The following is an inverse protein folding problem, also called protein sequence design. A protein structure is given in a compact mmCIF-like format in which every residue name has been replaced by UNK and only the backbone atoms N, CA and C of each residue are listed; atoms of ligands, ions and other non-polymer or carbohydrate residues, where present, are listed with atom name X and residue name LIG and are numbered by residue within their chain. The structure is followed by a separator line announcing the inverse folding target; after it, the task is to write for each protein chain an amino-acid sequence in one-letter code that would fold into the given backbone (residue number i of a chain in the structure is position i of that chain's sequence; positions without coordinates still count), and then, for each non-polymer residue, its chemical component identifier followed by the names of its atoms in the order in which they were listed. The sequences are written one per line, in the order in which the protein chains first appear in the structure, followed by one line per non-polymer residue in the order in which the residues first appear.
data_IF_539631304573
#
_entry.id   IF_539631304573
#
_cell.length_a   1.000
_cell.length_b   1.000
_cell.length_c   1.000
_cell.angle_alpha   90.00
_cell.angle_beta   90.00
_cell.angle_gamma   90.00
#
_symmetry.space_group_name_H-M   'P 1'
#
loop_
_entity.id
_entity.type
_entity.pdbx_description
1 polymer ?
#
# COMPACT_ATOMS: atom_id res chain seq x y z
N UNK A 1 -1.44 -23.55 7.90
CA UNK A 1 -1.71 -23.12 6.43
C UNK A 1 -0.64 -21.75 6.56
N UNK A 2 -0.16 -21.32 5.53
CA UNK A 2 0.25 -20.09 5.24
C UNK A 2 -0.73 -19.05 5.51
N UNK A 3 -0.99 -18.22 6.66
CA UNK A 3 -1.95 -17.10 7.07
C UNK A 3 -1.02 -16.00 6.55
N UNK A 4 -1.63 -14.74 5.76
CA UNK A 4 -1.05 -13.19 5.65
C UNK A 4 -0.93 -12.52 6.91
N UNK A 5 0.50 -12.78 7.76
CA UNK A 5 0.65 -12.09 8.55
C UNK A 5 1.64 -10.11 8.63
N UNK A 6 0.33 -9.34 9.08
CA UNK A 6 1.07 -8.03 9.23
C UNK A 6 2.79 -7.79 9.59
N UNK A 7 3.73 -7.35 9.04
CA UNK A 7 4.85 -7.46 9.65
C UNK A 7 4.83 -6.31 10.78
N UNK A 8 5.63 -6.26 11.91
CA UNK A 8 5.83 -5.04 12.58
C UNK A 8 6.43 -4.10 11.81
N UNK A 9 5.92 -3.27 11.70
CA UNK A 9 6.41 -1.92 11.57
C UNK A 9 7.98 -0.97 11.70
N UNK A 10 8.24 -1.16 12.94
CA UNK A 10 9.48 -1.19 13.17
C UNK A 10 10.65 -2.08 12.12
N UNK A 11 10.42 -3.30 12.67
CA UNK A 11 10.84 -4.40 11.68
C UNK A 11 10.99 -4.14 10.02
N UNK A 12 9.87 -3.66 9.52
CA UNK A 12 9.94 -3.54 8.02
C UNK A 12 11.06 -1.66 7.53
N UNK A 13 11.42 -0.54 8.96
CA UNK A 13 12.17 -0.18 8.61
C UNK A 13 13.77 -0.65 8.99
N UNK A 14 14.05 -1.15 9.56
CA UNK A 14 15.26 -1.78 9.62
C UNK A 14 15.49 -2.68 9.33
N UNK A 15 14.92 -3.52 8.14
CA UNK A 15 15.05 -4.55 7.33
C UNK A 15 15.24 -3.89 5.53
N UNK A 16 14.28 -2.42 5.59
CA UNK A 16 14.02 -1.59 4.24
C UNK A 16 15.93 -0.95 4.33
N UNK A 17 16.01 -0.03 5.71
CA UNK A 17 17.76 0.47 5.34
C UNK A 17 18.89 -0.84 5.58
N UNK A 18 18.63 -2.22 6.37
CA UNK A 18 19.72 -2.63 6.41
C UNK A 18 19.99 -3.34 5.28
N UNK A 19 18.73 -3.64 4.17
CA UNK A 19 19.15 -4.16 3.18
C UNK A 19 19.68 -3.36 1.97
N UNK A 20 19.15 -2.15 2.06
CA UNK A 20 19.64 -1.18 1.03
C UNK A 20 21.19 -1.02 1.67
N UNK A 21 21.54 -0.77 2.71
CA UNK A 21 23.25 -0.86 2.97
C UNK A 21 23.80 -2.34 2.38
N UNK A 22 23.41 -3.28 2.84
CA UNK A 22 24.20 -4.23 2.79
C UNK A 22 23.94 -5.57 1.58
N UNK A 23 23.53 -4.92 0.77
CA UNK A 23 22.57 -5.82 -0.62
C UNK A 23 22.35 -4.93 -1.44
N UNK A 24 22.48 -3.73 -1.51
CA UNK A 24 21.42 -2.91 -2.23
C UNK A 24 20.13 -3.07 -3.30
N UNK A 25 19.87 -3.46 -1.91
CA UNK A 25 18.01 -3.96 -2.43
C UNK A 25 16.93 -3.46 -1.47
N UNK A 26 15.75 -3.39 -1.56
CA UNK A 26 14.77 -3.34 -0.80
C UNK A 26 13.39 -4.19 -0.64
N UNK A 27 13.46 -4.80 0.17
CA UNK A 27 12.79 -6.09 0.71
C UNK A 27 12.71 -7.23 -0.56
N UNK A 28 13.88 -7.48 -0.79
CA UNK A 28 14.39 -8.20 -2.33
C UNK A 28 14.32 -7.57 -3.35
N UNK A 29 13.97 -6.33 -3.72
CA UNK A 29 13.94 -5.75 -4.71
C UNK A 29 15.29 -5.38 -5.18
N UNK A 30 16.08 -5.33 -6.37
CA UNK A 30 17.62 -5.06 -6.31
C UNK A 30 17.26 -3.56 -7.07
N UNK A 31 18.19 -2.63 -6.01
CA UNK A 31 18.11 -1.08 -6.47
C UNK A 31 18.39 -0.85 -8.51
N UNK A 32 18.84 -1.96 -8.63
CA UNK A 32 19.02 -1.75 -10.20
C UNK A 32 17.57 -2.11 -11.44
N UNK A 33 16.92 -2.24 -10.40
CA UNK A 33 15.64 -2.94 -10.79
C UNK A 33 14.35 -0.99 -10.16
N UNK A 34 14.82 -0.06 -9.46
CA UNK A 34 13.98 0.72 -9.54
C UNK A 34 13.72 1.61 -10.61
N UNK A 35 12.72 2.25 -10.51
CA UNK A 35 12.22 3.49 -11.22
C UNK A 35 11.79 4.79 -10.66
N UNK A 36 12.86 5.49 -10.88
CA UNK A 36 12.79 6.61 -9.79
C UNK A 36 12.37 7.64 -10.88
N UNK A 37 12.04 7.62 -11.81
CA UNK A 37 11.95 8.60 -12.73
C UNK A 37 12.81 8.90 -13.75
N UNK A 38 12.51 9.91 -14.54
CA UNK A 38 13.68 10.22 -15.69
C UNK A 38 13.82 11.74 -15.80
N UNK A 39 15.10 12.40 -15.65
CA UNK A 39 14.93 14.03 -16.04
C UNK A 39 14.74 14.29 -17.37
N UNK A 40 14.13 15.55 -17.46
CA UNK A 40 13.87 16.06 -18.50
C UNK A 40 12.48 15.07 -19.17
N UNK A 41 12.06 13.77 -18.86
CA UNK A 41 10.82 13.48 -19.10
C UNK A 41 9.57 13.39 -18.19
N UNK A 42 8.23 13.56 -19.01
CA UNK A 42 7.49 13.71 -18.34
C UNK A 42 6.50 12.69 -18.76
N UNK A 43 5.77 11.68 -17.69
CA UNK A 43 4.91 10.62 -17.87
C UNK A 43 3.62 10.84 -16.88
N UNK A 44 3.75 11.49 -16.44
CA UNK A 44 2.40 11.85 -15.74
C UNK A 44 1.13 12.17 -16.46
N UNK A 45 0.53 11.83 -16.02
CA UNK A 45 -1.40 11.65 -16.38
C UNK A 45 -2.31 12.15 -14.90
N UNK A 46 -3.25 12.84 -15.74
CA UNK A 46 -4.55 13.14 -14.87
C UNK A 46 -5.27 12.09 -14.32
N UNK A 47 -4.94 11.85 -12.92
CA UNK A 47 -6.39 10.77 -12.74
C UNK A 47 -6.92 11.31 -11.20
N UNK A 48 -8.04 11.39 -11.37
CA UNK A 48 -9.10 12.21 -10.79
C UNK A 48 -8.69 13.39 -10.72
N UNK A 49 -8.76 13.98 -9.58
CA UNK A 49 -8.59 15.25 -9.04
C UNK A 49 -7.37 15.66 -8.81
N UNK A 50 -5.84 14.56 -9.11
CA UNK A 50 -4.74 14.57 -8.90
C UNK A 50 -3.94 14.02 -10.16
N UNK A 51 -2.24 14.77 -10.04
CA UNK A 51 -1.64 14.13 -11.19
C UNK A 51 -0.73 13.11 -11.06
N UNK A 52 -0.71 11.98 -11.41
CA UNK A 52 -0.09 10.79 -11.40
C UNK A 52 1.26 10.84 -11.96
N UNK A 53 2.66 10.68 -11.32
CA UNK A 53 3.81 10.57 -12.38
C UNK A 53 4.16 9.91 -13.00
N UNK A 54 3.44 8.79 -13.42
CA UNK A 54 3.06 7.80 -14.43
C UNK A 54 1.60 7.31 -14.38
N UNK A 55 1.58 6.64 -15.45
CA UNK A 55 -0.19 6.06 -15.20
C UNK A 55 -0.32 4.47 -14.79
N UNK A 56 1.14 4.42 -14.39
CA UNK A 56 1.14 2.59 -14.25
C UNK A 56 0.78 2.57 -12.57
N UNK A 57 0.05 1.16 -12.04
CA UNK A 57 0.58 0.41 -10.69
C UNK A 57 -0.77 -0.48 -10.89
N UNK A 58 -0.62 -1.33 -9.68
CA UNK A 58 -1.30 -2.51 -9.34
C UNK A 58 -2.64 -2.28 -9.33
N UNK A 59 -3.65 -3.19 -9.87
CA UNK A 59 -4.76 -3.04 -9.82
C UNK A 59 -4.87 -3.38 -8.35
N UNK A 60 -6.33 -3.81 -7.76
CA UNK A 60 -6.85 -3.98 -6.54
C UNK A 60 -6.38 -5.81 -6.71
N UNK A 61 -5.82 -6.65 -5.61
CA UNK A 61 -5.50 -7.69 -5.74
C UNK A 61 -4.34 -8.43 -4.46
N UNK A 62 -3.91 -9.52 -4.62
CA UNK A 62 -3.11 -9.80 -3.37
C UNK A 62 -2.29 -9.44 -3.09
N UNK A 63 -1.49 -8.50 -4.28
CA UNK A 63 -0.30 -7.87 -4.13
C UNK A 63 -0.46 -6.09 -3.47
N UNK A 64 -1.84 -5.70 -3.43
CA UNK A 64 -1.88 -4.40 -2.86
C UNK A 64 -2.34 -4.28 -1.50
N UNK A 65 -2.09 -5.49 -0.52
CA UNK A 65 -2.65 -5.82 0.48
C UNK A 65 -1.70 -5.65 1.97
N UNK A 66 -0.19 -5.60 1.35
CA UNK A 66 0.39 -5.57 2.79
C UNK A 66 1.86 -4.52 2.24
N UNK A 67 2.04 -3.74 3.36
CA UNK A 67 2.95 -2.37 3.31
C UNK A 67 4.36 -2.33 2.38
N UNK A 68 4.72 -3.63 3.16
CA UNK A 68 5.84 -3.79 1.65
C UNK A 68 6.02 -3.91 0.34
N UNK A 69 4.75 -4.74 -0.25
CA UNK A 69 4.23 -4.53 -1.77
C UNK A 69 4.11 -3.03 -2.28
N UNK A 70 3.04 -2.77 -1.18
CA UNK A 70 2.80 -1.23 -1.90
C UNK A 70 4.26 -0.49 -2.03
N UNK A 71 5.30 -0.29 -1.29
CA UNK A 71 6.83 0.02 -1.36
C UNK A 71 7.54 -0.42 -2.47
N UNK A 72 6.87 -1.51 -2.89
CA UNK A 72 7.82 -2.68 -3.87
C UNK A 72 7.29 -1.71 -5.24
N UNK A 73 6.14 -1.77 -5.13
CA UNK A 73 5.27 -1.03 -6.15
C UNK A 73 5.26 0.32 -6.50
N UNK A 74 5.78 0.77 -5.72
CA UNK A 74 6.31 2.68 -5.82
C UNK A 74 7.58 2.36 -6.48
N UNK A 75 8.48 1.37 -5.55
CA UNK A 75 9.86 1.54 -5.96
C UNK A 75 10.35 0.97 -7.37
N UNK A 76 8.96 0.19 -8.44
CA UNK A 76 9.39 -0.32 -9.20
C UNK A 76 8.33 1.13 -10.47
N UNK A 77 8.25 2.10 -9.97
CA UNK A 77 7.62 3.20 -10.94
C UNK A 77 5.88 3.57 -10.69
N UNK A 78 5.46 2.74 -9.82
CA UNK A 78 3.78 2.19 -9.88
C UNK A 78 3.73 3.60 -9.49
N UNK A 79 2.53 4.38 -9.63
CA UNK A 79 2.21 5.77 -8.95
C UNK A 79 0.72 5.81 -9.02
N UNK A 80 0.05 4.73 -9.12
CA UNK A 80 -1.60 5.06 -8.92
C UNK A 80 -2.19 3.74 -8.29
N UNK A 81 -1.93 2.93 -7.02
CA UNK A 81 -2.30 2.07 -6.14
C UNK A 81 -3.31 1.90 -6.26
N UNK A 82 -3.96 0.77 -6.82
CA UNK A 82 -5.33 0.43 -6.23
C UNK A 82 -5.68 -0.50 -4.83
N UNK A 83 -5.94 -0.26 -3.89
CA UNK A 83 -5.87 -0.92 -3.11
C UNK A 83 -6.53 -2.05 -2.60
N UNK A 84 -6.19 -3.31 -2.14
CA UNK A 84 -7.54 -4.58 -2.10
C UNK A 84 -8.35 -4.10 -1.53
N UNK A 85 -9.68 -4.96 -2.38
CA UNK A 85 -10.92 -4.67 -1.85
C UNK A 85 -11.30 -5.12 -0.85
N UNK A 86 -11.70 -4.00 -0.02
CA UNK A 86 -12.37 -4.74 1.43
C UNK A 86 -13.82 -4.77 1.45
N UNK A 87 -14.10 -5.75 2.33
CA UNK A 87 -15.66 -5.98 2.39
C UNK A 87 -16.13 -6.41 3.93
N UNK A 88 -17.36 -6.16 3.79
CA UNK A 88 -18.13 -6.67 5.68
C UNK A 88 -17.50 -8.49 5.80
N UNK A 89 -17.21 -9.44 4.88
CA UNK A 89 -16.71 -10.82 5.06
C UNK A 89 -15.13 -11.04 5.23
N UNK A 90 -14.84 -10.35 6.25
CA UNK A 90 -13.10 -10.34 6.54
C UNK A 90 -12.72 -11.15 7.65
N UNK A 91 -13.33 -12.61 7.53
CA UNK A 91 -13.14 -13.85 8.49
C UNK A 91 -13.71 -14.85 7.96
N UNK A 92 -12.91 -15.12 6.40
CA UNK A 92 -13.49 -15.94 5.56
C UNK A 92 -11.81 -17.66 5.65
N UNK A 93 -12.39 -18.46 5.90
CA UNK A 93 -12.12 -19.95 5.63
C UNK A 93 -12.07 -20.26 4.21
N UNK A 94 -10.26 -19.97 3.48
CA UNK A 94 -10.17 -19.85 2.42
C UNK A 94 -9.30 -21.10 2.01
N UNK A 95 -10.03 -22.10 1.31
CA UNK A 95 -8.97 -23.19 1.25
C UNK A 95 -7.59 -22.78 0.04
N UNK A 96 -6.50 -23.71 0.11
CA UNK A 96 -5.20 -23.35 0.03
C UNK A 96 -4.74 -24.25 -1.03
N UNK A 97 -4.36 -24.04 -2.11
CA UNK A 97 -3.44 -22.99 -2.74
C UNK A 97 -4.88 -22.71 -3.38
N UNK A 98 -4.98 -21.45 -3.07
CA UNK A 98 -6.46 -20.55 -3.26
C UNK A 98 -6.68 -19.73 -4.75
N UNK A 99 -5.05 -19.24 -5.30
CA UNK A 99 -5.11 -19.09 -6.67
C UNK A 99 -4.27 -20.75 -7.46
N UNK A 100 -5.05 -20.54 -8.57
CA UNK A 100 -3.71 -21.52 -9.50
C UNK A 100 -3.70 -21.11 -10.58
N UNK A 101 -2.23 -21.33 -11.13
CA UNK A 101 -2.27 -20.15 -12.38
C UNK A 101 -1.86 -21.02 -13.92
N UNK A 102 -1.89 -22.50 -13.56
CA UNK A 102 -0.95 -23.33 -14.26
C UNK A 102 -1.68 -23.14 -15.76
N UNK A 103 -2.81 -22.89 -15.77
CA UNK A 103 -3.47 -22.70 -16.85
C UNK A 103 -4.43 -21.42 -17.24
N UNK A 104 -6.16 -21.44 -16.51
CA UNK A 104 -6.91 -20.28 -17.18
C UNK A 104 -6.69 -19.64 -16.26
N UNK A 105 -6.04 -20.17 -15.23
CA UNK A 105 -6.57 -19.03 -13.51
C UNK A 105 -7.71 -19.92 -12.86
N UNK A 106 -7.43 -20.82 -11.83
CA UNK A 106 -8.78 -21.05 -10.93
C UNK A 106 -8.69 -20.25 -9.24
N UNK A 107 -9.69 -19.39 -9.43
CA UNK A 107 -9.30 -18.59 -8.14
C UNK A 107 -10.39 -18.94 -6.90
N UNK A 108 -10.61 -19.42 -5.76
CA UNK A 108 -11.55 -19.35 -4.55
C UNK A 108 -11.00 -18.67 -3.66
N UNK A 109 -9.44 -17.61 -3.46
CA UNK A 109 -9.55 -16.37 -2.92
C UNK A 109 -10.60 -15.39 -3.09
N UNK A 110 -10.81 -15.22 -2.13
CA UNK A 110 -12.24 -14.24 -1.56
C UNK A 110 -11.68 -12.53 -1.82
N UNK A 111 -12.61 -10.84 -1.80
CA UNK A 111 -11.83 -10.16 -1.73
C UNK A 111 -10.66 -9.76 -1.44
N UNK A 112 -10.57 -10.43 0.41
CA UNK A 112 -9.36 -10.02 1.19
C UNK A 112 -8.89 -11.23 2.06
N UNK A 113 -7.65 -10.97 2.49
CA UNK A 113 -7.45 -12.21 3.34
C UNK A 113 -7.11 -11.35 4.94
N UNK A 114 -6.79 -9.93 4.49
CA UNK A 114 -6.48 -9.15 6.00
C UNK A 114 -7.95 -8.52 6.55
N UNK A 115 -7.88 -8.71 7.69
CA UNK A 115 -9.30 -7.82 8.36
C UNK A 115 -9.37 -6.62 7.89
N UNK A 116 -9.96 -5.51 8.17
CA UNK A 116 -10.65 -4.11 7.79
C UNK A 116 -9.74 -3.62 8.44
N UNK A 117 -9.49 -3.51 9.41
CA UNK A 117 -8.78 -2.82 10.48
C UNK A 117 -7.26 -3.16 10.30
N UNK A 118 -6.79 -4.14 9.86
CA UNK A 118 -5.72 -4.48 9.81
C UNK A 118 -5.13 -3.97 7.96
N UNK A 119 -5.90 -3.94 7.59
CA UNK A 119 -5.54 -3.43 5.69
C UNK A 119 -5.69 -1.72 6.07
N UNK A 120 -6.23 -1.36 6.66
CA UNK A 120 -6.24 0.07 7.11
C UNK A 120 -4.58 0.60 7.53
N UNK A 121 -4.06 -0.25 8.82
CA UNK A 121 -3.04 0.03 9.38
C UNK A 121 -2.13 -0.76 8.34
N UNK A 122 -2.14 -1.33 7.29
CA UNK A 122 -0.97 -1.88 6.62
C UNK A 122 -0.88 -0.58 5.40
N UNK A 123 -2.01 -0.16 5.05
CA UNK A 123 -1.88 1.21 4.04
C UNK A 123 -1.55 2.46 4.57
N UNK A 124 -1.48 2.87 6.35
CA UNK A 124 -0.79 3.66 6.58
C UNK A 124 1.19 3.37 6.82
N UNK A 125 1.03 2.08 7.60
CA UNK A 125 2.95 1.98 7.22
C UNK A 125 2.86 1.76 5.77
N UNK A 126 2.43 1.25 4.50
CA UNK A 126 2.91 1.89 3.48
C UNK A 126 3.45 3.02 2.76
N UNK A 127 1.95 3.53 3.28
CA UNK A 127 2.38 5.25 3.10
C UNK A 127 3.87 5.89 3.89
N UNK A 128 3.58 5.17 4.95
CA UNK A 128 4.48 6.00 6.03
C UNK A 128 6.11 5.66 5.42
N UNK A 129 6.39 4.57 4.86
CA UNK A 129 7.64 3.86 5.00
C UNK A 129 8.02 4.81 3.32
N UNK A 130 6.96 4.78 2.40
CA UNK A 130 7.48 5.81 1.17
C UNK A 130 7.82 6.89 1.42
N UNK A 131 7.09 7.76 2.39
CA UNK A 131 7.32 9.10 3.09
C UNK A 131 9.22 8.64 3.76
N UNK A 132 9.75 7.87 4.30
CA UNK A 132 10.27 7.91 5.35
C UNK A 132 11.39 7.59 3.85
N UNK A 133 11.30 7.38 2.86
CA UNK A 133 12.31 6.22 1.72
C UNK A 133 12.31 7.94 0.85
N UNK A 134 11.51 8.98 0.88
CA UNK A 134 11.78 9.99 0.08
C UNK A 134 12.66 10.99 1.03
N UNK A 135 12.57 10.92 2.04
CA UNK A 135 13.19 11.63 2.97
C UNK A 135 14.54 11.36 3.51
N UNK A 136 15.14 10.24 3.21
CA UNK A 136 16.25 9.41 3.66
C UNK A 136 17.49 10.16 2.90
N UNK A 137 17.26 10.65 1.99
CA UNK A 137 18.22 11.00 0.79
C UNK A 137 18.96 9.95 0.09
N UNK A 138 18.51 8.75 -0.02
CA UNK A 138 19.48 7.80 -0.26
C UNK A 138 18.64 7.14 -1.55
N UNK A 139 17.72 7.47 -2.21
CA UNK A 139 17.11 7.13 -3.52
C UNK A 139 17.30 8.92 -3.56
N UNK A 140 17.61 8.58 -5.58
CA UNK A 140 17.95 9.80 -6.61
C UNK A 140 16.10 9.92 -7.21
N UNK A 141 15.62 10.06 -6.93
CA UNK A 141 14.05 10.64 -6.98
C UNK A 141 14.19 11.58 -7.93
N UNK A 142 13.81 11.64 -9.54
CA UNK A 142 13.51 12.25 -10.46
C UNK A 142 12.50 13.92 -9.39
N UNK A 143 12.71 14.43 -9.61
CA UNK A 143 11.67 15.83 -9.34
C UNK A 143 10.01 15.68 -9.75
N UNK A 144 9.41 15.66 -8.71
CA UNK A 144 8.11 15.64 -9.39
C UNK A 144 7.50 13.52 -9.21
N UNK A 145 8.71 12.92 -9.02
CA UNK A 145 8.10 11.66 -9.44
C UNK A 145 7.88 11.14 -8.24
N UNK A 146 8.63 11.61 -6.94
CA UNK A 146 8.27 11.34 -5.48
C UNK A 146 6.38 10.73 -4.81
N UNK A 147 5.20 11.22 -6.11
CA UNK A 147 3.88 11.56 -5.42
C UNK A 147 3.37 10.30 -5.45
N UNK A 148 2.32 9.93 -5.05
CA UNK A 148 1.58 8.04 -4.82
C UNK A 148 -0.16 8.57 -4.69
N UNK A 149 -0.36 7.79 -5.43
CA UNK A 149 -2.25 8.14 -5.06
C UNK A 149 -2.81 6.89 -5.06
N UNK A 150 -2.98 6.59 -3.67
CA UNK A 150 -3.61 5.11 -3.36
C UNK A 150 -5.20 5.77 -3.57
N UNK A 151 -5.85 4.72 -4.50
CA UNK A 151 -7.21 4.50 -4.66
C UNK A 151 -7.69 3.48 -3.37
N UNK A 152 -8.74 4.09 -2.51
CA UNK A 152 -9.29 2.91 -1.82
C UNK A 152 -10.04 1.57 -2.75
N UNK A 153 -10.47 0.64 -2.52
CA UNK A 153 -11.55 -0.48 -3.12
C UNK A 153 -12.20 -0.97 -2.19
N UNK A 154 -13.75 -0.78 -2.33
CA UNK A 154 -14.84 -1.62 -1.29
C UNK A 154 -15.73 -2.55 -2.34
N UNK A 155 -16.28 -3.54 -1.81
CA UNK A 155 -16.99 -4.42 -2.54
C UNK A 155 -17.83 -5.02 -1.87
N UNK A 156 -18.42 -6.44 -2.48
CA UNK A 156 -19.86 -7.08 -1.80
C UNK A 156 -21.07 -6.47 -1.88
N UNK A 157 -22.07 -5.74 -1.38
CA UNK A 157 -23.34 -4.79 -1.84
C UNK A 157 -22.81 -3.46 -1.06
N UNK A 158 -24.14 -3.21 -1.09
CA UNK A 158 -24.09 -1.76 -0.34
C UNK A 158 -24.88 -1.81 1.25
N UNK A 159 -25.26 -2.66 1.10
CA UNK A 159 -25.94 -2.85 2.27
C UNK A 159 -24.37 -3.81 3.26
N UNK A 160 -23.46 -4.06 2.77
CA UNK A 160 -22.21 -4.14 3.09
C UNK A 160 -21.31 -2.96 3.41
N UNK A 161 -21.37 -2.74 2.64
CA UNK A 161 -20.55 -0.69 2.97
C UNK A 161 -21.27 0.16 3.18
N UNK A 162 -22.33 -0.11 3.68
CA UNK A 162 -23.19 0.81 4.77
C UNK A 162 -23.15 0.42 6.39
N UNK A 163 -22.61 -0.74 6.30
CA UNK A 163 -22.17 -1.37 7.57
C UNK A 163 -21.42 -0.34 8.60
N UNK A 164 -21.29 -0.04 9.73
CA UNK A 164 -20.38 0.45 11.07
C UNK A 164 -19.18 0.03 10.59
N UNK A 165 -18.24 -0.95 10.22
CA UNK A 165 -16.90 -1.75 10.12
C UNK A 165 -16.98 -1.17 9.14
N UNK A 166 -17.29 -1.24 7.78
CA UNK A 166 -16.75 -0.38 6.62
C UNK A 166 -16.79 0.87 6.73
N UNK A 167 -17.69 1.18 6.83
CA UNK A 167 -17.56 3.16 7.40
C UNK A 167 -16.47 3.55 8.00
N UNK A 168 -16.07 2.91 8.84
CA UNK A 168 -14.92 3.11 10.00
C UNK A 168 -14.12 2.71 9.45
N UNK A 169 -13.38 2.09 8.47
CA UNK A 169 -12.34 1.55 7.25
C UNK A 169 -12.39 2.85 6.33
N UNK A 170 -13.63 3.12 5.81
CA UNK A 170 -13.06 4.70 4.83
C UNK A 170 -13.32 5.77 5.37
N UNK A 171 -13.76 5.46 6.73
CA UNK A 171 -13.58 7.40 7.57
C UNK A 171 -12.23 7.07 8.12
N UNK A 172 -11.47 6.25 8.13
CA UNK A 172 -9.85 6.20 8.54
C UNK A 172 -9.10 5.78 7.71
N UNK A 173 -9.31 6.05 5.72
CA UNK A 173 -9.10 5.86 4.70
C UNK A 173 -8.49 7.29 4.40
N UNK A 174 -9.39 8.02 4.89
CA UNK A 174 -10.00 9.79 4.97
C UNK A 174 -9.27 10.67 6.03
N UNK A 175 -9.16 9.73 6.92
CA UNK A 175 -8.26 10.28 8.04
C UNK A 175 -7.98 9.47 9.10
N UNK A 176 -6.76 8.56 8.16
CA UNK A 176 -5.34 8.09 9.14
C UNK A 176 -5.14 8.61 10.48
N UNK A 177 -4.80 9.72 10.82
CA UNK A 177 -3.93 10.37 11.94
C UNK A 177 -3.82 9.86 13.26
N UNK A 178 -4.89 9.01 13.56
CA UNK A 178 -4.62 8.04 14.76
C UNK A 178 -3.42 7.26 14.39
N UNK A 179 -4.09 6.38 13.45
CA UNK A 179 -3.01 5.19 13.17
C UNK A 179 -1.48 5.70 12.69
N UNK A 180 -1.56 7.09 11.85
CA UNK A 180 -0.09 7.45 11.64
C UNK A 180 0.74 7.60 12.92
N UNK A 181 0.05 8.52 14.10
CA UNK A 181 0.44 8.95 15.10
C UNK A 181 0.67 7.33 16.16
N UNK A 182 0.29 6.31 15.72
CA UNK A 182 0.59 5.16 16.15
C UNK A 182 2.04 4.01 15.63
N UNK A 183 1.89 4.50 14.64
CA UNK A 183 3.39 4.16 14.05
C UNK A 183 4.59 5.14 14.04
N UNK A 184 4.09 6.34 13.95
CA UNK A 184 5.36 7.36 14.46
C UNK A 184 5.75 6.86 15.86
N UNK A 185 5.31 6.67 16.67
CA UNK A 185 6.16 6.13 17.68
C UNK A 185 6.69 4.81 18.11
N UNK A 186 6.71 4.37 16.73
CA UNK A 186 7.08 3.06 16.80
C UNK A 186 8.21 3.02 15.56
N UNK A 187 8.60 3.81 15.06
CA UNK A 187 9.71 4.69 14.61
C UNK A 187 11.20 4.53 15.19
N UNK A 188 12.15 3.08 14.92
CA UNK A 188 13.26 2.94 15.89
C UNK A 188 13.87 4.23 15.94
N UNK A 189 14.57 4.18 17.53
CA UNK A 189 15.58 4.95 17.55
C UNK A 189 16.48 5.47 16.76
N UNK A 190 17.11 4.43 16.13
CA UNK A 190 18.39 4.91 14.75
C UNK A 190 17.74 5.61 13.93
N UNK A 191 16.38 5.45 13.95
CA UNK A 191 15.80 6.56 12.65
C UNK A 191 14.95 7.42 12.91
N UNK A 192 14.97 8.08 13.97
CA UNK A 192 14.65 8.92 15.40
C UNK A 192 14.07 10.12 14.36
N UNK A 193 14.76 10.26 13.54
CA UNK A 193 15.08 11.88 12.73
C UNK A 193 13.57 12.00 11.58
N UNK A 194 13.21 10.78 11.32
CA UNK A 194 11.84 10.46 10.72
C UNK A 194 10.49 10.42 11.37
N UNK A 195 10.59 10.49 12.62
CA UNK A 195 9.71 11.37 13.69
C UNK A 195 8.77 12.22 12.97
N UNK A 196 9.55 13.40 13.26
CA UNK A 196 9.39 14.83 12.23
C UNK A 196 8.64 14.64 10.83
N UNK A 197 8.68 13.98 10.04
CA UNK A 197 8.06 13.73 9.13
C UNK A 197 6.40 14.25 9.02
N UNK A 198 6.16 14.85 8.06
CA UNK A 198 4.76 15.67 8.03
C UNK A 198 4.38 14.06 6.75
N UNK A 199 3.75 13.23 7.39
CA UNK A 199 2.90 11.66 7.21
C UNK A 199 1.60 12.39 6.69
N UNK A 200 1.02 11.96 5.07
CA UNK A 200 -0.15 11.85 4.89
C UNK A 200 -1.05 11.38 6.17
N UNK A 201 -2.01 11.91 6.49
CA UNK A 201 -3.02 11.58 7.21
C UNK A 201 -4.32 11.57 6.22
N UNK A 202 -4.33 12.10 4.85
CA UNK A 202 -5.51 11.62 4.29
C UNK A 202 -5.16 10.68 2.85
N UNK A 203 -4.82 8.98 3.40
CA UNK A 203 -4.20 8.53 2.04
C UNK A 203 -5.15 8.57 1.23
N UNK A 204 -6.90 8.97 1.30
CA UNK A 204 -7.24 7.86 -0.50
C UNK A 204 -8.33 9.56 0.19
N UNK A 205 -8.90 9.61 -1.32
CA UNK A 205 -9.87 10.83 -1.19
C UNK A 205 -11.19 9.60 -2.77
N UNK A 206 -10.51 8.67 -3.28
CA UNK A 206 -10.98 8.41 -4.32
C UNK A 206 -11.51 6.75 -3.56
N UNK A 207 -12.78 5.98 -4.77
CA UNK A 207 -13.05 5.01 -4.20
C UNK A 207 -13.59 4.12 -5.36
N UNK A 208 -13.05 2.95 -5.74
CA UNK A 208 -13.64 2.30 -6.48
C UNK A 208 -14.24 0.95 -5.90
N UNK A 209 -15.81 1.03 -6.97
CA UNK A 209 -16.52 0.18 -6.15
C UNK A 209 -16.92 -1.13 -6.68
N UNK A 210 -16.38 -2.53 -6.41
CA UNK A 210 -16.41 -3.65 -6.77
C UNK A 210 -17.51 -4.48 -6.38
N UNK A 211 -18.31 -4.34 -6.34
CA UNK A 211 -19.99 -5.22 -5.89
C UNK A 211 -20.42 -6.03 -7.23
N UNK A 212 -20.25 -7.10 -6.86
CA UNK A 212 -20.56 -8.19 -8.05
C UNK A 212 -22.11 -8.76 -7.53
N UNK A 213 -22.68 -8.65 -6.19
CA UNK A 213 -23.70 -8.78 -5.43
C UNK A 213 -24.59 -7.67 -5.53
N UNK A 214 -24.87 -7.31 -6.63
CA UNK A 214 -26.30 -6.21 -6.36
C UNK A 214 -27.95 -6.86 -5.94
#
# INVERSE_FOLDING_TARGET
MAELIPYPFAALIERMFSELETAESIFDLPRKSFFLGKEGRDYSVPFHDKRAPTPLGPASGPQTQMAQNLVLSWLSGCRILELKTVQILDELEIPRPCIDMETIGFNVEWSQELKLEQSLHEYVKGAMLIEILKASGKLNIAPGFGEVIYDMSVGYDLKGIQTERVQDYIMGMKDASIVVEHYRKQIPERFRQFRDLDFPTRLSNSLTLSTFHG
#
